data_IF_772834637174
#
_entry.id   IF_772834637174
#
_cell.length_a   1.000
_cell.length_b   1.000
_cell.length_c   1.000
_cell.angle_alpha   90.00
_cell.angle_beta   90.00
_cell.angle_gamma   90.00
#
_symmetry.space_group_name_H-M   'P 1'
#
loop_
_entity.id
_entity.type
_entity.pdbx_description
1 polymer ?
#
# COMPACT_ATOMS: atom_id res chain seq x y z
N UNK A 1 -16.00 -8.85 19.23
CA UNK A 1 -15.01 -9.07 18.86
C UNK A 1 -13.59 -8.29 17.78
N UNK A 2 -12.53 -7.66 17.99
CA UNK A 2 -11.96 -7.32 16.62
C UNK A 2 -11.46 -8.16 15.91
N UNK A 3 -11.58 -8.25 14.78
CA UNK A 3 -10.57 -9.64 14.09
C UNK A 3 -9.59 -8.97 13.67
N UNK A 4 -8.91 -9.84 14.22
CA UNK A 4 -6.85 -9.64 14.12
C UNK A 4 -6.52 -9.36 13.03
N UNK A 5 -7.08 -9.81 11.62
CA UNK A 5 -6.64 -9.54 10.73
C UNK A 5 -6.44 -8.15 10.30
N UNK A 6 -7.56 -7.55 10.50
CA UNK A 6 -8.34 -5.98 10.68
C UNK A 6 -7.52 -4.94 11.55
N UNK A 7 -6.57 -5.31 13.00
CA UNK A 7 -6.34 -5.00 13.58
C UNK A 7 -4.77 -4.97 12.95
N UNK A 8 -4.56 -6.19 12.38
CA UNK A 8 -2.76 -6.00 11.22
C UNK A 8 -2.82 -4.92 10.79
N UNK A 9 -4.02 -5.02 9.40
CA UNK A 9 -3.99 -4.43 8.51
C UNK A 9 -4.08 -2.81 8.85
N UNK A 10 -4.41 -1.96 10.32
CA UNK A 10 -4.30 -0.96 11.14
C UNK A 10 -3.04 -0.50 11.00
N UNK A 11 -2.37 -2.06 11.63
CA UNK A 11 -0.93 -1.13 12.01
C UNK A 11 -0.24 -1.04 11.17
N UNK A 12 -0.49 -1.69 10.36
CA UNK A 12 0.74 -1.71 8.53
C UNK A 12 -0.18 0.24 8.27
N UNK A 13 -1.40 0.27 7.93
CA UNK A 13 -2.10 1.28 7.15
C UNK A 13 -1.08 2.84 7.85
N UNK A 14 -1.10 2.37 9.47
CA UNK A 14 -0.80 3.57 10.59
C UNK A 14 0.62 4.07 10.28
N UNK A 15 1.93 2.98 10.48
CA UNK A 15 3.18 2.79 10.03
C UNK A 15 3.09 3.25 8.54
N UNK A 16 3.08 2.77 7.52
CA UNK A 16 3.20 3.75 6.23
C UNK A 16 2.27 5.05 5.65
N UNK A 17 1.68 5.37 6.65
CA UNK A 17 0.54 6.65 6.57
C UNK A 17 2.11 7.57 7.67
N UNK A 18 2.34 6.98 8.47
CA UNK A 18 3.56 7.87 9.19
C UNK A 18 5.36 8.08 7.87
N UNK A 19 5.37 7.30 7.48
CA UNK A 19 6.31 7.02 6.25
C UNK A 19 5.52 8.07 4.79
N UNK A 20 4.48 8.51 5.14
CA UNK A 20 3.77 8.97 3.97
C UNK A 20 3.45 8.15 2.89
N UNK A 21 3.36 7.34 2.89
CA UNK A 21 2.93 6.29 2.08
C UNK A 21 1.25 5.86 2.34
N UNK A 22 0.83 5.37 1.22
CA UNK A 22 -1.05 4.82 1.13
C UNK A 22 -0.84 3.38 0.58
N UNK A 23 -1.45 2.86 0.79
CA UNK A 23 -1.85 1.06 0.12
C UNK A 23 -2.20 1.03 -1.61
N UNK A 24 -1.42 0.69 -2.19
CA UNK A 24 -2.24 0.79 -3.84
C UNK A 24 -2.14 -0.49 -3.96
N UNK A 25 -3.35 -1.17 -3.44
CA UNK A 25 -3.76 -2.42 -3.71
C UNK A 25 -4.43 -3.15 -2.37
N UNK A 26 -3.95 -4.79 -2.22
CA UNK A 26 -4.65 -5.36 -1.45
C UNK A 26 -3.46 -5.60 -0.33
N UNK A 27 -3.62 -6.02 0.84
CA UNK A 27 -3.22 -6.74 1.78
C UNK A 27 -2.70 -8.40 1.18
N UNK A 28 -1.67 -8.90 1.29
CA UNK A 28 -1.60 -10.41 1.43
C UNK A 28 -0.67 -10.75 2.73
N UNK A 29 -0.75 -11.92 2.17
CA UNK A 29 0.17 -12.71 3.11
C UNK A 29 -0.64 -13.80 4.14
N UNK A 30 -0.05 -15.04 5.11
CA UNK A 30 -0.90 -15.69 6.02
C UNK A 30 -1.37 -15.29 7.12
N UNK A 31 -1.67 -13.91 7.61
CA UNK A 31 -1.68 -13.22 8.60
C UNK A 31 -1.11 -13.95 9.55
N UNK A 32 -0.31 -14.79 9.93
CA UNK A 32 -0.04 -15.34 11.00
C UNK A 32 1.29 -15.67 11.32
N UNK A 33 1.89 -15.67 10.01
CA UNK A 33 3.71 -15.34 10.15
C UNK A 33 4.21 -14.03 9.58
N UNK A 34 3.11 -13.54 8.24
CA UNK A 34 3.68 -12.59 7.87
C UNK A 34 2.80 -11.81 7.06
N UNK A 35 2.52 -10.36 6.59
CA UNK A 35 1.68 -9.71 5.98
C UNK A 35 2.24 -8.72 5.03
N UNK A 36 2.24 -8.37 4.36
CA UNK A 36 2.51 -7.68 2.94
C UNK A 36 1.79 -6.73 2.06
N UNK A 37 1.92 -5.52 1.63
CA UNK A 37 1.31 -4.91 0.54
C UNK A 37 1.81 -4.12 -0.42
N UNK A 38 2.09 -3.52 -1.49
CA UNK A 38 2.16 -2.75 -2.68
C UNK A 38 1.90 -1.44 -2.31
N UNK A 39 2.80 -0.20 -1.74
CA UNK A 39 2.29 0.97 -1.29
C UNK A 39 3.11 2.09 -2.08
N UNK A 40 2.49 3.50 -2.40
CA UNK A 40 3.30 4.27 -3.37
C UNK A 40 3.16 5.76 -2.23
N UNK A 41 3.94 6.51 -2.79
CA UNK A 41 3.98 7.81 -1.79
C UNK A 41 2.23 8.23 -2.43
N UNK A 42 2.19 9.28 -1.02
CA UNK A 42 0.56 9.81 -1.09
C UNK A 42 0.64 11.10 -2.08
N UNK A 43 1.40 11.49 -2.75
CA UNK A 43 1.72 12.64 -3.87
C UNK A 43 2.06 12.27 -5.18
N UNK A 44 2.02 10.96 -5.00
CA UNK A 44 2.07 10.39 -6.45
C UNK A 44 0.79 9.58 -6.87
N UNK A 45 0.39 9.50 -8.31
CA UNK A 45 -1.25 8.77 -8.30
C UNK A 45 -0.58 7.05 -8.78
N UNK A 46 -1.96 6.54 -8.36
CA UNK A 46 -1.87 5.21 -8.82
C UNK A 46 -1.33 4.80 -10.20
N UNK A 47 -0.68 3.40 -10.70
CA UNK A 47 -0.76 2.82 -11.75
C UNK A 47 -1.82 2.47 -12.31
N UNK A 48 -2.91 1.94 -11.76
CA UNK A 48 -4.15 0.66 -11.59
C UNK A 48 -5.34 2.42 -12.44
N UNK A 49 -5.80 1.27 -13.37
CA UNK A 49 -7.26 1.96 -13.79
C UNK A 49 -7.93 3.28 -13.03
N UNK A 50 -7.77 4.57 -13.87
CA UNK A 50 -7.82 5.22 -12.93
C UNK A 50 -9.65 4.86 -12.94
N UNK A 51 -10.28 5.27 -11.65
CA UNK A 51 -11.59 4.85 -11.53
C UNK A 51 -12.43 6.35 -11.90
N UNK A 52 -11.91 7.55 -12.25
CA UNK A 52 -12.42 8.64 -12.90
C UNK A 52 -11.59 9.80 -13.64
N UNK A 53 -12.52 11.06 -13.92
CA UNK A 53 -11.26 11.40 -14.69
C UNK A 53 -10.66 12.43 -13.84
N UNK A 54 -10.05 12.32 -12.80
CA UNK A 54 -9.47 13.00 -11.88
C UNK A 54 -8.46 12.43 -11.63
N UNK A 55 -8.23 11.27 -11.70
CA UNK A 55 -7.35 10.40 -11.64
C UNK A 55 -6.41 10.02 -12.96
N UNK A 56 -7.01 9.99 -13.93
CA UNK A 56 -6.68 10.14 -15.24
C UNK A 56 -5.94 11.43 -15.99
N UNK A 57 -6.32 12.83 -15.21
CA UNK A 57 -5.65 13.33 -15.40
C UNK A 57 -4.27 13.60 -14.74
N UNK A 58 -4.27 13.42 -12.90
CA UNK A 58 -3.36 13.10 -11.90
C UNK A 58 -1.91 12.31 -12.93
N UNK A 59 -2.70 10.73 -13.40
CA UNK A 59 -1.57 10.12 -13.83
C UNK A 59 -1.22 10.43 -15.10
N UNK A 60 -1.54 11.32 -16.02
CA UNK A 60 -0.90 11.69 -17.07
C UNK A 60 0.04 12.75 -17.10
N UNK A 61 0.23 13.54 -15.77
CA UNK A 61 1.07 14.28 -15.51
C UNK A 61 2.63 13.61 -15.18
N UNK A 62 2.68 12.55 -14.64
CA UNK A 62 3.44 11.95 -14.66
C UNK A 62 3.76 10.77 -15.25
N UNK A 63 3.08 10.65 -16.61
CA UNK A 63 2.90 9.97 -17.31
C UNK A 63 4.63 10.30 -18.66
N UNK A 64 5.25 8.27 -18.46
CA UNK A 64 6.46 8.57 -19.52
C UNK A 64 6.08 7.98 -21.05
N UNK A 65 5.82 8.66 -22.28
CA UNK A 65 5.59 8.35 -23.60
C UNK A 65 4.54 7.95 -23.60
N UNK A 66 3.78 8.66 -22.65
CA UNK A 66 2.00 8.15 -22.79
C UNK A 66 1.38 6.90 -21.97
N UNK A 67 2.36 6.05 -21.24
CA UNK A 67 1.96 5.03 -20.31
C UNK A 67 2.42 6.28 -18.67
N UNK A 68 1.52 5.83 -17.97
CA UNK A 68 1.38 5.69 -16.80
C UNK A 68 2.89 5.05 -15.68
N UNK A 69 3.28 5.41 -14.72
CA UNK A 69 4.14 5.27 -14.14
C UNK A 69 3.99 4.57 -12.82
N UNK A 70 4.75 3.82 -12.40
CA UNK A 70 4.43 2.76 -11.31
C UNK A 70 4.95 3.34 -10.30
N UNK A 71 4.63 3.62 -9.37
CA UNK A 71 5.39 4.11 -7.88
C UNK A 71 5.47 3.34 -6.69
N UNK A 72 5.05 2.22 -6.88
CA UNK A 72 4.37 1.04 -5.64
C UNK A 72 5.97 0.44 -5.28
N UNK A 73 6.19 0.11 -4.38
CA UNK A 73 7.06 -0.44 -4.02
C UNK A 73 6.56 -1.65 -2.87
N UNK A 74 7.04 -2.77 -2.51
CA UNK A 74 6.19 -3.75 -1.89
C UNK A 74 6.82 -4.15 -0.10
N UNK A 75 6.29 -3.48 0.39
CA UNK A 75 6.39 -3.52 2.18
C UNK A 75 5.78 -4.66 2.32
N UNK A 76 6.89 -5.45 3.38
CA UNK A 76 6.33 -6.72 4.41
C UNK A 76 6.82 -6.95 5.62
N UNK A 77 5.72 -7.42 6.87
CA UNK A 77 6.04 -7.29 8.10
C UNK A 77 5.74 -8.68 8.39
N UNK A 78 6.88 -8.82 9.65
CA UNK A 78 6.90 -10.06 10.04
C UNK A 78 5.95 -10.22 11.32
N UNK A 79 4.52 -11.17 11.72
CA UNK A 79 3.92 -10.90 12.38
C UNK A 79 4.67 -11.69 14.07
N UNK A 80 4.74 -10.77 15.38
CA UNK A 80 5.14 -11.74 16.30
C UNK A 80 3.99 -11.07 17.51
N UNK A 81 3.14 -12.33 17.35
CA UNK A 81 2.72 -12.26 18.81
C UNK A 81 1.09 -11.60 18.37
N UNK A 82 0.70 -11.50 17.27
CA UNK A 82 -0.32 -10.54 16.56
C UNK A 82 -0.01 -9.03 16.75
N UNK A 83 1.40 -8.42 16.74
CA UNK A 83 2.20 -7.27 16.12
C UNK A 83 2.84 -7.24 14.93
N UNK A 84 2.64 -6.30 14.55
CA UNK A 84 3.98 -6.31 12.97
C UNK A 84 5.59 -6.12 13.85
N UNK A 85 6.38 -6.72 13.16
CA UNK A 85 7.73 -6.72 13.35
C UNK A 85 8.39 -6.49 12.04
N UNK A 86 9.89 -5.70 11.73
CA UNK A 86 10.39 -5.69 10.82
C UNK A 86 10.19 -5.72 9.47
N UNK A 87 10.22 -4.51 9.18
CA UNK A 87 10.04 -4.43 7.54
C UNK A 87 11.21 -4.78 6.84
N UNK A 88 10.84 -5.96 5.58
CA UNK A 88 11.49 -5.97 4.62
C UNK A 88 11.14 -5.02 3.52
#
# INVERSE_FOLDING_TARGET
MRNRIEELKEQARTELNEWGLIIDGCFEGDFEAWIGCYARPKDKPTALDPINEEEAKEQAKYAVNGFPQDFTEWYEWEINNGKLKNLL
#
